data_IF_305096500277
#
_entry.id   IF_305096500277
#
_cell.length_a   1.000
_cell.length_b   1.000
_cell.length_c   1.000
_cell.angle_alpha   90.00
_cell.angle_beta   90.00
_cell.angle_gamma   90.00
#
_symmetry.space_group_name_H-M   'P 1'
#
loop_
_entity.id
_entity.type
_entity.pdbx_description
1 polymer ?
#
# COMPACT_ATOMS: atom_id res chain seq x y z
N UNK A 1 18.36 20.61 -22.97
CA UNK A 1 18.32 19.41 -23.28
C UNK A 1 18.16 18.33 -22.22
N UNK A 2 19.31 18.27 -21.24
CA UNK A 2 19.82 17.12 -20.60
C UNK A 2 18.67 17.60 -19.09
N UNK A 3 18.24 18.32 -18.49
CA UNK A 3 17.39 18.85 -17.28
C UNK A 3 16.18 17.87 -17.49
N UNK A 4 15.01 18.10 -18.68
CA UNK A 4 13.71 17.17 -19.21
C UNK A 4 14.01 15.98 -19.42
N UNK A 5 15.66 15.33 -19.68
CA UNK A 5 15.47 13.93 -19.51
C UNK A 5 15.44 13.47 -18.53
N UNK A 6 16.33 14.04 -17.53
CA UNK A 6 16.17 13.92 -15.88
C UNK A 6 15.14 13.44 -15.04
N UNK A 7 14.47 14.83 -15.52
CA UNK A 7 13.14 14.66 -14.99
C UNK A 7 12.07 13.36 -15.70
N UNK A 8 12.25 13.18 -17.07
CA UNK A 8 11.76 12.15 -17.52
C UNK A 8 12.12 10.53 -16.72
N UNK A 9 13.59 10.44 -16.60
CA UNK A 9 13.68 9.48 -16.12
C UNK A 9 13.90 9.27 -14.18
N UNK A 10 13.55 10.21 -13.70
CA UNK A 10 13.07 10.53 -12.42
C UNK A 10 11.26 10.13 -12.30
N UNK A 11 10.63 10.47 -13.36
CA UNK A 11 9.62 9.97 -13.50
C UNK A 11 9.02 8.34 -13.53
N UNK A 12 10.13 8.08 -15.17
CA UNK A 12 9.89 6.50 -14.74
C UNK A 12 10.22 5.90 -13.78
N UNK A 13 11.50 6.38 -13.16
CA UNK A 13 11.88 5.15 -11.90
C UNK A 13 11.03 5.52 -10.34
N UNK A 14 10.30 6.56 -10.23
CA UNK A 14 9.32 6.61 -9.52
C UNK A 14 7.88 6.05 -9.89
N UNK A 15 7.56 5.87 -10.85
CA UNK A 15 6.13 5.03 -10.97
C UNK A 15 6.90 3.39 -11.48
N UNK A 16 8.06 3.43 -11.69
CA UNK A 16 8.58 1.93 -11.28
C UNK A 16 8.37 1.29 -9.49
N UNK A 17 9.15 1.93 -8.88
CA UNK A 17 9.37 2.32 -7.59
C UNK A 17 7.89 2.13 -6.53
N UNK A 18 6.51 2.75 -6.91
CA UNK A 18 5.09 2.54 -7.08
C UNK A 18 4.76 1.10 -7.43
N UNK A 19 5.13 0.38 -8.57
CA UNK A 19 4.68 -0.62 -8.73
C UNK A 19 5.68 -1.51 -7.83
N UNK A 20 6.96 -1.53 -7.75
CA UNK A 20 7.53 -2.40 -6.88
C UNK A 20 6.69 -2.35 -5.43
N UNK A 21 6.59 -0.97 -5.00
CA UNK A 21 6.35 -0.75 -3.33
C UNK A 21 4.57 -1.83 -3.32
N UNK A 22 3.91 -1.43 -4.38
CA UNK A 22 2.54 -2.32 -4.77
C UNK A 22 2.40 -3.66 -4.37
N UNK A 23 3.68 -4.13 -4.89
CA UNK A 23 4.03 -6.06 -5.16
C UNK A 23 4.53 -6.07 -4.02
N UNK A 24 5.38 -5.67 -3.13
CA UNK A 24 5.79 -5.64 -2.01
C UNK A 24 4.94 -5.72 -0.73
N UNK A 25 3.71 -4.98 -1.15
CA UNK A 25 2.78 -4.53 0.21
C UNK A 25 1.32 -5.73 -0.20
N UNK A 26 1.37 -6.47 -1.17
CA UNK A 26 0.62 -7.48 -1.97
C UNK A 26 0.94 -8.80 -1.09
N UNK A 27 2.32 -8.93 -1.01
CA UNK A 27 2.89 -9.75 -0.77
C UNK A 27 3.39 -10.37 1.19
N UNK A 28 3.65 -8.87 1.73
CA UNK A 28 3.91 -8.58 3.04
C UNK A 28 2.09 -8.74 3.74
N UNK A 29 0.97 -8.39 2.91
CA UNK A 29 -0.41 -8.29 4.11
C UNK A 29 -0.86 -9.86 3.79
N UNK A 30 -0.45 -10.43 2.76
CA UNK A 30 -0.41 -12.51 2.63
C UNK A 30 0.36 -12.89 3.23
N UNK A 31 1.76 -12.60 3.72
CA UNK A 31 2.41 -13.21 4.77
C UNK A 31 1.77 -12.82 6.03
N UNK A 32 1.33 -11.96 6.38
CA UNK A 32 1.19 -11.44 7.71
C UNK A 32 -0.55 -12.37 8.00
N UNK A 33 -0.85 -12.69 6.99
CA UNK A 33 -2.45 -13.07 6.88
C UNK A 33 -2.12 -14.90 7.47
N UNK A 34 -1.08 -15.49 6.54
CA UNK A 34 -0.47 -16.56 6.67
C UNK A 34 -0.28 -16.77 8.19
N UNK A 35 1.04 -15.92 8.39
CA UNK A 35 1.31 -16.21 10.26
C UNK A 35 0.35 -15.73 11.59
N UNK A 36 -0.98 -14.96 10.74
CA UNK A 36 -1.96 -14.68 11.97
C UNK A 36 -2.50 -16.09 12.01
N UNK A 37 -3.34 -16.69 11.16
CA UNK A 37 -4.50 -17.97 10.30
C UNK A 37 -3.77 -18.97 9.86
N UNK A 38 -2.70 -19.82 10.58
CA UNK A 38 -1.64 -20.87 10.21
C UNK A 38 -2.52 -21.80 9.50
N UNK A 39 -3.99 -21.79 9.92
CA UNK A 39 -5.16 -23.09 9.45
C UNK A 39 -6.19 -22.41 8.78
N UNK A 40 -6.27 -20.94 8.78
CA UNK A 40 -7.44 -20.51 8.34
C UNK A 40 -7.83 -19.81 6.75
N UNK A 41 -7.94 -21.16 6.16
CA UNK A 41 -8.58 -21.00 4.85
C UNK A 41 -9.78 -21.27 4.59
N UNK A 42 -10.47 -20.85 5.49
CA UNK A 42 -12.04 -21.05 5.49
C UNK A 42 -12.52 -19.33 5.14
N UNK A 43 -13.29 -19.10 4.33
CA UNK A 43 -13.96 -17.53 3.62
C UNK A 43 -14.44 -16.84 4.89
N UNK A 44 -14.39 -17.07 6.15
CA UNK A 44 -15.06 -16.63 7.15
C UNK A 44 -13.47 -15.21 8.01
N UNK A 45 -12.76 -16.17 7.82
CA UNK A 45 -11.00 -15.72 7.81
C UNK A 45 -10.77 -14.55 7.23
N UNK A 46 -10.81 -14.69 6.28
CA UNK A 46 -10.49 -14.17 5.09
C UNK A 46 -11.19 -13.02 5.06
N UNK A 47 -12.82 -12.99 5.12
CA UNK A 47 -13.75 -11.67 5.05
C UNK A 47 -13.00 -10.37 6.67
N UNK A 48 -13.22 -11.31 7.73
CA UNK A 48 -12.78 -10.72 8.76
C UNK A 48 -11.11 -9.91 8.61
N UNK A 49 -9.72 -10.25 7.80
CA UNK A 49 -8.89 -9.94 7.67
C UNK A 49 -9.16 -8.70 6.60
N UNK A 50 -9.69 -9.05 5.10
CA UNK A 50 -10.17 -8.19 4.56
C UNK A 50 -10.36 -6.25 5.32
N UNK A 51 -11.65 -6.99 5.91
CA UNK A 51 -12.53 -5.73 6.57
C UNK A 51 -11.05 -5.05 7.62
N UNK A 52 -10.53 -5.66 8.19
CA UNK A 52 -9.30 -5.06 9.03
C UNK A 52 -8.25 -4.11 8.24
N UNK A 53 -8.03 -5.36 7.53
CA UNK A 53 -6.72 -4.17 6.22
C UNK A 53 -7.37 -2.74 5.71
N UNK A 54 -8.44 -3.46 5.17
CA UNK A 54 -9.73 -1.83 4.72
C UNK A 54 -9.77 -0.66 5.78
N UNK A 55 -10.22 -1.16 7.08
CA UNK A 55 -10.15 0.26 7.83
C UNK A 55 -8.78 0.63 8.23
N UNK A 56 -7.75 0.05 8.71
CA UNK A 56 -6.55 0.24 8.53
C UNK A 56 -6.16 0.94 7.44
N UNK A 57 -6.28 0.88 6.33
CA UNK A 57 -6.05 1.82 4.99
C UNK A 57 -6.73 2.88 5.29
N UNK A 58 -8.07 2.84 5.32
CA UNK A 58 -8.72 3.91 5.36
C UNK A 58 -8.63 5.15 6.70
N UNK A 59 -7.70 4.76 7.98
CA UNK A 59 -7.03 5.47 8.45
C UNK A 59 -5.91 5.67 8.65
N UNK A 60 -5.24 5.12 7.90
CA UNK A 60 -3.90 6.19 7.06
C UNK A 60 -4.09 6.88 5.88
N UNK A 61 -5.00 6.77 5.06
CA UNK A 61 -5.34 7.81 4.51
C UNK A 61 -6.11 8.84 4.80
N UNK A 62 -6.93 8.62 6.04
CA UNK A 62 -7.22 9.53 6.61
C UNK A 62 -6.60 10.90 7.08
N UNK A 63 -5.58 10.15 7.99
CA UNK A 63 -4.11 10.75 8.85
C UNK A 63 -3.27 11.76 7.93
N UNK A 64 -3.09 10.69 6.23
CA UNK A 64 -2.26 11.93 5.40
C UNK A 64 -2.78 12.56 4.89
N UNK A 65 -4.57 12.62 4.60
CA UNK A 65 -5.38 13.85 3.89
C UNK A 65 -5.15 14.67 5.12
N UNK A 66 -5.49 14.29 6.48
CA UNK A 66 -5.65 15.82 7.34
C UNK A 66 -4.04 16.03 7.16
N UNK A 67 -2.97 15.78 7.17
CA UNK A 67 -1.63 16.74 6.98
C UNK A 67 -1.41 17.66 5.74
N UNK A 68 -2.72 16.95 4.65
CA UNK A 68 -2.51 18.20 3.33
C UNK A 68 -3.27 19.08 3.54
N UNK A 69 -4.14 19.45 4.26
CA UNK A 69 -5.24 20.35 4.72
C UNK A 69 -4.92 21.36 5.83
N UNK A 70 -3.76 21.02 6.04
CA UNK A 70 -2.91 21.93 7.37
C UNK A 70 -2.50 23.03 6.65
N UNK A 71 -1.86 22.97 5.48
CA UNK A 71 -0.95 23.72 4.79
C UNK A 71 -1.62 24.78 3.68
N UNK A 72 -2.96 24.49 4.17
CA UNK A 72 -3.91 25.40 2.74
C UNK A 72 -4.62 26.73 3.24
#
# INVERSE_FOLDING_TARGET
MGRKLLEQVVTLFTAATGVMAALAWNDAVQALFNSVFPKGEGIKERFIFAIMITAVAVIITTIFASFLDEES
#
